data_IF_669706420218
#
_entry.id   IF_669706420218
#
_cell.length_a   1.000
_cell.length_b   1.000
_cell.length_c   1.000
_cell.angle_alpha   90.00
_cell.angle_beta   90.00
_cell.angle_gamma   90.00
#
_symmetry.space_group_name_H-M   'P 1'
#
loop_
_entity.id
_entity.type
_entity.pdbx_description
1 polymer ?
#
# COMPACT_ATOMS: atom_id res chain seq x y z
N UNK A 1 6.78 -1.27 -12.44
CA UNK A 1 6.16 -0.81 -11.82
C UNK A 1 6.85 -0.16 -10.15
N UNK A 2 7.41 0.84 -10.10
CA UNK A 2 8.06 1.27 -9.12
C UNK A 2 6.79 1.54 -7.68
N UNK A 3 6.99 0.56 -6.72
CA UNK A 3 5.68 0.75 -5.62
C UNK A 3 6.72 0.80 -4.30
N UNK A 4 5.89 1.82 -3.66
CA UNK A 4 6.25 2.29 -2.26
C UNK A 4 5.13 1.21 -0.87
N UNK A 5 5.80 0.12 -0.35
CA UNK A 5 4.67 -0.39 0.31
C UNK A 5 4.77 -0.08 1.79
N UNK A 6 4.22 0.87 2.23
CA UNK A 6 4.05 1.01 4.16
C UNK A 6 2.91 -0.04 5.09
N UNK A 7 3.98 -0.62 5.87
CA UNK A 7 3.17 -1.89 6.70
C UNK A 7 3.66 -1.97 8.14
N UNK A 8 3.52 -1.63 9.03
CA UNK A 8 4.22 -1.72 10.67
C UNK A 8 4.17 -3.31 10.59
N UNK A 9 3.55 -4.41 9.89
CA UNK A 9 3.81 -5.76 9.73
C UNK A 9 5.01 -5.87 9.60
N UNK A 10 6.23 -6.12 9.53
CA UNK A 10 7.78 -6.49 9.16
C UNK A 10 7.86 -7.81 8.15
N UNK A 11 7.26 -8.90 8.51
CA UNK A 11 6.63 -10.03 8.20
C UNK A 11 6.24 -10.08 7.21
N UNK A 12 4.83 -9.49 6.74
CA UNK A 12 3.95 -8.91 6.03
C UNK A 12 5.02 -8.41 4.84
N UNK A 13 5.31 -7.57 5.13
CA UNK A 13 6.10 -6.67 4.78
C UNK A 13 7.32 -6.83 3.46
N UNK A 14 7.82 -7.88 3.98
CA UNK A 14 9.19 -8.48 3.39
C UNK A 14 8.16 -9.77 2.39
N UNK A 15 7.57 -10.37 3.14
CA UNK A 15 6.82 -11.69 2.40
C UNK A 15 6.46 -11.03 0.73
N UNK A 16 5.52 -9.76 1.08
CA UNK A 16 5.20 -9.41 0.10
C UNK A 16 5.94 -8.44 -1.00
N UNK A 17 7.03 -7.76 -0.47
CA UNK A 17 8.28 -7.16 -1.68
C UNK A 17 8.53 -8.44 -1.56
N UNK A 18 9.33 -9.42 -1.51
CA UNK A 18 10.02 -10.86 -1.78
C UNK A 18 9.01 -10.97 -3.35
N UNK A 19 7.58 -11.54 -3.02
CA UNK A 19 6.74 -11.25 -4.50
C UNK A 19 6.28 -10.77 -5.21
N UNK A 20 6.61 -9.67 -5.28
CA UNK A 20 6.24 -8.24 -6.14
C UNK A 20 8.08 -8.11 -6.89
N UNK A 21 9.10 -7.92 -5.86
CA UNK A 21 10.21 -8.21 -6.87
C UNK A 21 10.36 -9.26 -7.73
N UNK A 22 9.58 -10.98 -7.70
CA UNK A 22 9.79 -11.60 -8.78
C UNK A 22 8.82 -11.57 -9.72
N UNK A 23 8.00 -10.48 -9.59
CA UNK A 23 6.80 -10.28 -10.78
C UNK A 23 7.88 -8.72 -11.38
N UNK A 24 9.12 -8.60 -10.97
CA UNK A 24 9.64 -7.78 -11.34
C UNK A 24 9.04 -6.20 -11.27
N UNK A 25 8.57 -5.83 -9.66
CA UNK A 25 8.18 -4.75 -9.44
C UNK A 25 9.98 -4.06 -8.67
N UNK A 26 9.57 -3.18 -8.50
CA UNK A 26 10.76 -2.35 -7.55
C UNK A 26 9.93 -1.75 -6.73
N UNK A 27 10.48 -2.57 -5.37
CA UNK A 27 9.71 -2.19 -4.38
C UNK A 27 10.55 -1.54 -3.59
N UNK A 28 9.82 -0.78 -3.05
CA UNK A 28 10.58 0.27 -1.43
C UNK A 28 9.91 -0.02 -0.31
N UNK A 29 10.10 -0.72 0.66
CA UNK A 29 9.47 -0.86 1.78
C UNK A 29 9.52 -0.06 3.19
N UNK A 30 8.61 0.27 3.78
CA UNK A 30 8.79 1.25 5.07
C UNK A 30 7.96 1.18 5.99
N UNK A 31 8.55 0.98 7.38
CA UNK A 31 7.75 0.22 8.51
C UNK A 31 6.58 1.21 9.15
N UNK A 32 7.09 2.46 9.29
CA UNK A 32 5.97 3.37 9.54
C UNK A 32 5.86 4.17 8.84
N UNK A 33 5.14 5.33 9.23
CA UNK A 33 4.26 6.38 8.44
C UNK A 33 5.27 7.43 8.41
N UNK A 34 5.74 7.71 8.84
CA UNK A 34 6.72 8.68 8.88
C UNK A 34 8.24 8.84 7.56
N UNK A 35 8.12 7.48 7.72
CA UNK A 35 9.07 7.28 6.16
C UNK A 35 8.52 6.69 5.40
N UNK A 36 7.32 6.65 5.41
CA UNK A 36 6.49 6.48 4.33
C UNK A 36 6.28 7.78 3.14
N UNK A 37 5.56 8.96 4.22
CA UNK A 37 5.50 9.96 3.97
C UNK A 37 6.79 10.55 3.66
N UNK A 38 7.96 10.60 4.28
CA UNK A 38 9.10 11.08 3.23
C UNK A 38 9.69 10.88 2.15
N UNK A 39 9.40 9.54 1.88
CA UNK A 39 9.81 8.34 0.92
C UNK A 39 8.41 9.22 -0.29
N UNK A 40 7.45 9.62 0.11
CA UNK A 40 6.41 9.49 -0.92
C UNK A 40 6.99 10.55 -1.38
N UNK A 41 7.11 11.88 -0.46
CA UNK A 41 7.35 12.86 -1.15
C UNK A 41 8.67 13.17 -1.49
N UNK A 42 9.33 12.17 -1.49
CA UNK A 42 10.81 12.62 -2.03
C UNK A 42 11.59 11.95 -3.53
N UNK A 43 10.52 10.47 -3.71
CA UNK A 43 10.74 9.60 -4.91
C UNK A 43 9.45 9.81 -5.63
N UNK A 44 9.67 9.18 -7.07
CA UNK A 44 8.47 8.97 -7.60
C UNK A 44 8.17 7.38 -7.41
N UNK A 45 6.39 7.45 -8.09
CA UNK A 45 6.06 5.73 -7.82
C UNK A 45 5.32 5.64 -8.69
N UNK A 46 4.79 4.66 -8.67
CA UNK A 46 3.58 4.25 -9.83
C UNK A 46 2.35 3.63 -9.08
N UNK A 47 2.85 3.07 -7.34
CA UNK A 47 1.82 2.95 -6.65
C UNK A 47 1.99 2.99 -5.77
N UNK A 48 1.47 3.06 -4.12
CA UNK A 48 1.32 2.98 -2.95
C UNK A 48 0.44 1.81 -2.20
N UNK A 49 1.12 1.07 -1.67
CA UNK A 49 0.39 0.09 -0.84
C UNK A 49 0.62 0.34 0.42
N UNK A 50 -0.44 0.58 1.35
CA UNK A 50 -0.43 1.27 3.01
C UNK A 50 -1.28 0.51 3.52
N UNK A 51 -0.82 0.17 4.84
CA UNK A 51 -1.88 -0.61 5.65
C UNK A 51 -2.44 0.79 6.30
N UNK A 52 -3.81 0.38 6.66
CA UNK A 52 -4.74 1.61 7.02
C UNK A 52 -4.18 1.83 9.15
N UNK A 53 -3.56 0.63 9.58
CA UNK A 53 -3.16 1.04 10.49
C UNK A 53 -1.87 0.88 10.76
N UNK A 54 -1.10 2.03 10.83
CA UNK A 54 0.31 2.40 10.47
C UNK A 54 0.72 2.67 12.50
N UNK A 55 0.45 1.90 13.36
CA UNK A 55 0.70 2.22 15.14
C UNK A 55 -0.01 3.31 15.14
N UNK A 56 0.22 4.59 15.79
CA UNK A 56 -0.85 5.62 15.75
C UNK A 56 -1.60 6.50 14.89
N UNK A 57 -1.42 6.18 13.78
CA UNK A 57 -1.14 6.96 12.44
C UNK A 57 -2.57 6.01 11.51
N UNK A 58 -2.77 6.71 10.74
CA UNK A 58 -4.22 6.03 9.70
C UNK A 58 -3.32 6.44 8.44
N UNK A 59 -3.10 5.24 7.41
CA UNK A 59 -2.40 4.81 6.32
C UNK A 59 -3.55 5.90 5.53
N UNK A 60 -4.59 5.92 5.43
CA UNK A 60 -5.63 6.43 4.59
C UNK A 60 -5.06 8.17 4.64
N UNK A 61 -4.09 8.44 5.34
CA UNK A 61 -3.47 9.73 4.88
C UNK A 61 -2.78 9.93 4.05
N UNK A 62 -1.31 8.79 3.87
CA UNK A 62 -0.67 9.02 2.93
C UNK A 62 -1.35 8.34 2.09
N UNK A 63 -2.54 7.71 1.43
CA UNK A 63 -3.50 7.63 0.26
C UNK A 63 -3.92 8.90 -0.46
N UNK A 64 -4.03 9.77 0.79
CA UNK A 64 -4.78 11.01 0.57
C UNK A 64 -3.53 12.33 0.39
N UNK A 65 -2.31 11.83 0.42
CA UNK A 65 -1.07 12.37 0.02
C UNK A 65 -0.79 12.21 -1.03
N UNK A 66 -0.93 10.68 -2.06
CA UNK A 66 -0.65 10.40 -2.96
C UNK A 66 -0.99 10.92 -4.42
N UNK A 67 -0.82 11.43 -5.30
CA UNK A 67 -1.11 11.63 -6.23
C UNK A 67 -2.27 11.02 -7.34
N UNK A 68 -3.47 11.95 -8.17
CA UNK A 68 -4.38 11.09 -8.53
C UNK A 68 -4.08 9.85 -9.78
N UNK A 69 -2.87 10.18 -10.67
CA UNK A 69 -2.64 9.34 -10.86
C UNK A 69 -1.63 7.73 -10.58
N UNK A 70 -1.31 8.15 -8.91
CA UNK A 70 -0.89 6.83 -8.59
C UNK A 70 -1.86 6.08 -8.16
N UNK A 71 -1.30 4.46 -8.42
CA UNK A 71 -2.41 3.47 -8.02
C UNK A 71 -2.06 3.20 -6.54
N UNK A 72 -3.66 2.92 -5.96
CA UNK A 72 -3.64 3.22 -4.37
C UNK A 72 -4.21 1.81 -4.17
N UNK A 73 -3.65 1.20 -3.02
CA UNK A 73 -4.00 0.05 -2.36
C UNK A 73 -4.10 0.58 -0.94
N UNK A 74 -5.43 0.19 -0.28
CA UNK A 74 -5.24 0.42 1.28
C UNK A 74 -5.55 -0.88 1.73
N UNK A 75 -4.51 -1.91 2.51
CA UNK A 75 -4.43 -2.88 3.62
C UNK A 75 -4.83 -2.64 5.01
N UNK A 76 -5.80 -3.62 5.42
CA UNK A 76 -6.55 -3.44 6.27
C UNK A 76 -6.55 -5.35 7.06
N UNK A 77 -6.42 -5.11 8.71
CA UNK A 77 -6.68 -6.80 9.33
C UNK A 77 -7.95 -6.90 9.23
N UNK A 78 -9.41 -5.57 9.63
CA UNK A 78 -10.44 -5.96 9.70
C UNK A 78 -11.28 -5.75 8.73
N UNK A 79 -12.29 -5.98 7.93
CA UNK A 79 -13.14 -5.20 7.27
C UNK A 79 -14.19 -4.72 8.46
N UNK A 80 -13.90 -3.66 7.70
CA UNK A 80 -15.03 -2.19 8.41
C UNK A 80 -15.27 -1.13 7.07
N UNK A 81 -16.44 -1.14 7.14
CA UNK A 81 -17.49 -0.64 6.29
C UNK A 81 -17.01 0.71 5.84
N UNK A 82 -16.58 1.75 7.00
CA UNK A 82 -16.68 2.83 6.87
C UNK A 82 -15.11 3.29 6.59
N UNK A 83 -13.89 2.19 6.66
CA UNK A 83 -12.93 2.26 6.34
C UNK A 83 -12.68 1.82 4.73
N UNK A 84 -13.40 0.61 4.50
CA UNK A 84 -13.73 0.73 2.79
C UNK A 84 -14.24 1.98 2.11
N UNK A 85 -15.27 2.98 2.57
CA UNK A 85 -15.49 3.81 2.01
C UNK A 85 -14.69 5.13 1.70
N UNK A 86 -14.57 5.08 2.95
CA UNK A 86 -12.74 6.13 2.90
C UNK A 86 -11.98 5.64 2.28
N UNK A 87 -11.55 4.71 2.01
CA UNK A 87 -10.51 4.29 0.90
C UNK A 87 -10.63 4.50 -0.24
N UNK A 88 -12.27 4.08 -0.61
CA UNK A 88 -12.40 4.50 -2.12
C UNK A 88 -12.59 5.54 -2.16
N UNK A 89 -13.79 6.79 -1.34
CA UNK A 89 -13.24 8.03 -1.58
C UNK A 89 -11.88 9.07 -1.82
N UNK A 90 -10.93 7.60 -1.23
CA UNK A 90 -9.40 8.81 -2.04
C UNK A 90 -9.25 7.89 -2.77
N UNK A 91 -9.68 6.78 -3.59
CA UNK A 91 -9.42 6.58 -4.85
C UNK A 91 -8.59 5.08 -4.99
N UNK A 92 -8.12 4.36 -3.81
CA UNK A 92 -7.68 3.41 -3.47
C UNK A 92 -8.92 2.16 -3.68
N UNK A 93 -7.94 0.57 -4.10
CA UNK A 93 -8.97 -0.25 -3.44
C UNK A 93 -8.40 -1.10 -2.41
N UNK A 94 -9.74 -1.51 -1.80
CA UNK A 94 -9.29 -1.89 -0.63
C UNK A 94 -9.09 -3.50 -0.13
N UNK A 95 -8.13 -3.70 0.31
CA UNK A 95 -7.75 -4.95 0.53
C UNK A 95 -7.85 -5.60 2.19
N UNK A 96 -8.39 -6.46 2.72
CA UNK A 96 -8.34 -7.37 3.99
C UNK A 96 -7.18 -8.61 3.74
N UNK A 97 -6.55 -8.45 4.54
CA UNK A 97 -5.32 -9.15 5.43
C UNK A 97 -5.92 -10.26 5.79
N UNK A 98 -5.97 -11.64 6.54
CA UNK A 98 -4.22 -11.83 5.31
C UNK A 98 -4.40 -11.82 3.87
N UNK A 99 -4.18 -10.94 3.01
CA UNK A 99 -4.18 -11.29 1.56
C UNK A 99 -3.33 -11.52 1.50
N UNK A 100 -3.92 -12.81 0.01
CA UNK A 100 -2.28 -12.80 -0.39
C UNK A 100 -1.21 -12.52 -0.97
N UNK A 101 -0.18 -12.20 -0.62
CA UNK A 101 0.68 -11.13 -1.55
C UNK A 101 0.71 -11.79 -3.08
N UNK A 102 0.39 -12.34 -3.87
CA UNK A 102 -0.21 -12.98 -5.12
C UNK A 102 -1.33 -12.07 -5.73
N UNK A 103 -2.33 -12.12 -4.69
CA UNK A 103 -3.37 -11.20 -4.87
C UNK A 103 -2.67 -9.92 -5.05
N UNK A 104 -2.58 -8.73 -4.48
CA UNK A 104 -1.59 -7.90 -4.56
C UNK A 104 -1.18 -7.38 -5.61
N UNK A 105 -0.33 -8.35 -5.85
CA UNK A 105 0.69 -8.43 -7.62
C UNK A 105 -0.08 -8.78 -8.69
N UNK A 106 -1.52 -9.78 -8.70
CA UNK A 106 -2.57 -9.15 -9.63
C UNK A 106 -3.07 -7.92 -9.46
N UNK A 107 -3.20 -6.86 -8.53
CA UNK A 107 -3.87 -6.09 -8.91
C UNK A 107 -3.12 -5.02 -9.72
N UNK A 108 -1.87 -5.01 -9.33
CA UNK A 108 -1.05 -4.05 -9.56
C UNK A 108 -1.19 -4.60 -10.84
N UNK A 109 -0.64 -5.91 -11.37
CA UNK A 109 -0.72 -5.74 -13.05
C UNK A 109 -2.12 -5.66 -13.72
N UNK A 110 -3.31 -6.06 -13.32
CA UNK A 110 -4.17 -5.49 -13.65
C UNK A 110 -4.59 -4.09 -14.02
N UNK A 111 -3.60 -3.05 -13.63
CA UNK A 111 -3.57 -1.53 -13.47
C UNK A 111 -3.00 -0.89 -14.24
N UNK A 112 -2.28 -1.98 -15.14
CA UNK A 112 -0.82 -1.75 -16.34
C UNK A 112 -1.06 -1.20 -17.41
#
# INVERSE_FOLDING_TARGET
MRVLMVDDDESYLSACAMILRADCHDVVTCSDFNEGRRRLAADHFDALIADVRLGAYNGLHLIALAPPSMLKIALTAFLDPVLCRDAEQAGARFVVKPADCASVSALLSQSS
#
